data_IF_265909457756
#
_entry.id   IF_265909457756
#
_cell.length_a   1.000
_cell.length_b   1.000
_cell.length_c   1.000
_cell.angle_alpha   90.00
_cell.angle_beta   90.00
_cell.angle_gamma   90.00
#
_symmetry.space_group_name_H-M   'P 1'
#
loop_
_entity.id
_entity.type
_entity.pdbx_description
1 polymer ?
#
# COMPACT_ATOMS: atom_id res chain seq x y z
N UNK A 1 33.91 72.22 -2.49
CA UNK A 1 33.77 71.20 -1.86
C UNK A 1 32.20 70.22 -1.83
N UNK A 2 31.48 70.26 -3.12
CA UNK A 2 30.56 69.77 -3.49
C UNK A 2 30.28 68.23 -4.03
N UNK A 3 31.26 67.86 -5.01
CA UNK A 3 31.19 66.80 -5.69
C UNK A 3 31.35 65.35 -5.22
N UNK A 4 31.96 65.39 -3.80
CA UNK A 4 32.25 63.87 -3.72
C UNK A 4 30.71 63.45 -2.71
N UNK A 5 30.25 64.23 -2.09
CA UNK A 5 28.93 63.85 -1.87
C UNK A 5 27.98 63.50 -2.42
N UNK A 6 27.87 64.22 -3.32
CA UNK A 6 26.88 63.85 -4.66
C UNK A 6 27.53 62.37 -5.25
N UNK A 7 28.30 62.12 -5.31
CA UNK A 7 28.91 60.38 -6.02
C UNK A 7 28.66 59.75 -5.06
N UNK A 8 28.51 59.62 -3.56
CA UNK A 8 28.75 58.64 -2.50
C UNK A 8 27.04 58.61 -2.57
N UNK A 9 26.39 59.40 -2.25
CA UNK A 9 24.72 59.76 -2.40
C UNK A 9 24.25 58.56 -3.44
N UNK A 10 24.61 59.23 -5.09
CA UNK A 10 24.11 58.29 -6.02
C UNK A 10 24.83 56.91 -5.67
N UNK A 11 26.29 56.88 -5.75
CA UNK A 11 26.38 55.00 -5.29
C UNK A 11 25.96 54.21 -4.50
N UNK A 12 25.52 54.92 -2.98
CA UNK A 12 24.55 54.25 -1.99
C UNK A 12 23.20 54.32 -2.76
N UNK A 13 22.68 55.13 -3.24
CA UNK A 13 21.04 54.98 -4.16
C UNK A 13 21.03 53.93 -5.16
N UNK A 14 22.36 53.24 -5.70
CA UNK A 14 22.33 52.60 -7.37
C UNK A 14 23.06 50.82 -6.31
N UNK A 15 23.27 51.18 -5.18
CA UNK A 15 23.48 49.57 -4.57
C UNK A 15 22.36 49.48 -3.86
N UNK A 16 21.33 50.15 -3.45
CA UNK A 16 20.59 49.92 -2.66
C UNK A 16 19.32 49.46 -3.85
N UNK A 17 19.80 49.82 -5.17
CA UNK A 17 18.42 49.62 -5.78
C UNK A 17 19.18 47.93 -6.48
N UNK A 18 20.42 47.90 -6.72
CA UNK A 18 20.83 46.66 -6.73
C UNK A 18 20.73 45.49 -6.18
N UNK A 19 20.51 45.94 -4.69
CA UNK A 19 20.14 44.87 -3.50
C UNK A 19 18.51 44.79 -3.77
N UNK A 20 17.92 45.30 -3.82
CA UNK A 20 16.20 45.51 -4.17
C UNK A 20 15.92 44.31 -5.24
N UNK A 21 16.84 44.83 -6.43
CA UNK A 21 16.45 43.71 -7.47
C UNK A 21 16.91 42.47 -7.57
N UNK A 22 18.19 42.05 -6.47
CA UNK A 22 18.58 40.69 -6.59
C UNK A 22 17.69 39.77 -5.44
N UNK A 23 17.04 40.81 -4.64
CA UNK A 23 16.11 40.70 -3.56
C UNK A 23 14.78 39.91 -4.45
N UNK A 24 13.84 40.63 -5.38
CA UNK A 24 12.92 40.37 -6.25
C UNK A 24 13.35 39.26 -6.96
N UNK A 25 14.20 38.95 -7.71
CA UNK A 25 15.05 37.89 -8.57
C UNK A 25 14.70 36.59 -7.85
N UNK A 26 16.21 36.65 -6.32
CA UNK A 26 15.82 35.72 -5.55
C UNK A 26 14.68 35.29 -4.99
N UNK A 27 13.54 35.69 -5.02
CA UNK A 27 12.11 35.39 -4.51
C UNK A 27 11.24 35.04 -5.44
N UNK A 28 11.63 34.28 -6.52
CA UNK A 28 11.04 34.35 -7.88
C UNK A 28 11.18 32.78 -8.61
N UNK A 29 12.47 32.58 -8.11
CA UNK A 29 12.61 30.82 -8.08
C UNK A 29 12.46 29.87 -7.62
N UNK A 30 11.33 29.81 -6.30
CA UNK A 30 10.37 29.19 -6.00
C UNK A 30 8.95 29.02 -6.76
N UNK A 31 9.10 28.13 -7.81
CA UNK A 31 8.31 27.77 -8.50
C UNK A 31 7.75 26.32 -7.73
N UNK A 32 5.92 26.46 -8.14
CA UNK A 32 5.53 25.29 -7.26
C UNK A 32 5.95 24.33 -7.93
N UNK A 33 6.63 23.00 -6.96
CA UNK A 33 6.91 22.15 -7.48
C UNK A 33 5.84 21.10 -7.46
N UNK A 34 5.70 20.77 -8.96
CA UNK A 34 4.48 19.69 -9.68
C UNK A 34 4.30 19.05 -8.59
N UNK A 35 3.43 18.46 -7.61
CA UNK A 35 3.33 17.70 -7.03
C UNK A 35 2.88 16.38 -8.17
N UNK A 36 3.62 15.31 -8.97
CA UNK A 36 3.42 14.68 -9.86
C UNK A 36 3.00 13.69 -9.03
N UNK A 37 1.58 13.35 -8.74
CA UNK A 37 0.59 12.39 -8.14
C UNK A 37 1.29 11.12 -9.10
N UNK A 38 1.88 10.09 -8.16
CA UNK A 38 1.97 9.21 -9.17
C UNK A 38 0.76 8.26 -9.19
N UNK A 39 1.07 8.37 -10.49
CA UNK A 39 -0.38 7.70 -11.18
C UNK A 39 -0.46 6.38 -10.85
N UNK A 40 0.55 5.61 -10.83
CA UNK A 40 0.76 4.37 -10.54
C UNK A 40 0.01 3.39 -9.03
N UNK A 41 0.35 4.75 -8.41
CA UNK A 41 -0.54 4.02 -6.68
C UNK A 41 -1.53 3.87 -7.12
N UNK A 42 -2.51 4.62 -7.93
CA UNK A 42 -3.95 4.96 -7.98
C UNK A 42 -4.31 3.44 -9.17
N UNK A 43 -3.64 3.37 -10.12
CA UNK A 43 -3.28 2.36 -10.55
C UNK A 43 -3.35 0.81 -9.88
N UNK A 44 -2.71 1.03 -9.03
CA UNK A 44 -2.22 -0.29 -8.38
C UNK A 44 -3.36 -0.60 -7.25
N UNK A 45 -4.33 0.61 -6.67
CA UNK A 45 -5.48 0.74 -6.33
C UNK A 45 -6.56 0.21 -6.55
N UNK A 46 -6.99 0.54 -8.28
CA UNK A 46 -7.80 0.05 -8.83
C UNK A 46 -7.58 -1.34 -9.31
N UNK A 47 -6.63 -2.29 -9.56
CA UNK A 47 -6.54 -3.02 -10.25
C UNK A 47 -6.61 -4.20 -9.15
N UNK A 48 -6.25 -4.11 -7.44
CA UNK A 48 -6.68 -4.58 -6.77
C UNK A 48 -7.94 -4.80 -6.29
N UNK A 49 -8.60 -4.18 -6.65
CA UNK A 49 -10.54 -3.88 -6.49
C UNK A 49 -11.20 -4.74 -6.74
N UNK A 50 -10.49 -5.09 -8.30
CA UNK A 50 -10.98 -5.82 -9.03
C UNK A 50 -11.03 -7.23 -8.92
N UNK A 51 -12.66 -7.83 -8.70
CA UNK A 51 -13.20 -8.93 -8.09
C UNK A 51 -12.67 -10.63 -8.61
N UNK A 52 -11.85 -9.97 -10.01
CA UNK A 52 -11.48 -11.43 -10.57
C UNK A 52 -9.97 -11.90 -10.34
N UNK A 53 -9.33 -10.98 -9.26
CA UNK A 53 -7.82 -10.67 -9.03
C UNK A 53 -7.06 -9.89 -9.63
N UNK A 54 -6.03 -9.53 -9.39
CA UNK A 54 -5.27 -8.23 -9.52
C UNK A 54 -4.58 -8.05 -10.89
N UNK A 55 -4.73 -9.12 -11.37
CA UNK A 55 -4.48 -9.40 -13.24
C UNK A 55 -4.97 -10.12 -14.30
N UNK A 56 -6.68 -9.77 -13.42
CA UNK A 56 -7.24 -10.07 -14.79
C UNK A 56 -7.28 -9.72 -16.05
N UNK A 57 -6.94 -7.81 -15.73
CA UNK A 57 -7.00 -7.32 -17.08
C UNK A 57 -5.98 -6.96 -17.44
N UNK A 58 -5.58 -7.14 -18.92
CA UNK A 58 -4.27 -7.17 -19.29
C UNK A 58 -3.50 -5.27 -19.10
N UNK A 59 -4.28 -4.33 -18.83
CA UNK A 59 -3.80 -3.24 -18.35
C UNK A 59 -3.32 -3.16 -16.90
N UNK A 60 -3.90 -4.19 -16.04
CA UNK A 60 -3.16 -4.40 -14.79
C UNK A 60 -2.40 -5.17 -14.54
N UNK A 61 -2.08 -5.99 -15.14
CA UNK A 61 -0.51 -6.62 -15.12
C UNK A 61 0.58 -5.65 -14.99
N UNK A 62 1.06 -4.36 -15.83
CA UNK A 62 2.83 -4.19 -15.64
C UNK A 62 2.17 -3.16 -14.72
N UNK A 63 1.22 -2.55 -13.56
CA UNK A 63 1.44 -2.33 -12.49
C UNK A 63 1.32 -2.92 -11.31
N UNK A 64 0.31 -3.85 -11.67
CA UNK A 64 0.64 -5.17 -10.24
C UNK A 64 1.92 -5.93 -10.79
N UNK A 65 2.70 -6.24 -11.44
CA UNK A 65 4.15 -6.96 -11.54
C UNK A 65 4.89 -6.17 -10.85
N UNK A 66 4.50 -4.47 -10.94
CA UNK A 66 6.18 -3.61 -10.76
C UNK A 66 5.36 -3.78 -8.73
N UNK A 67 4.11 -4.03 -8.60
CA UNK A 67 3.89 -3.70 -7.40
C UNK A 67 4.16 -5.27 -6.60
N UNK A 68 4.66 -6.16 -7.10
CA UNK A 68 5.22 -7.29 -6.62
C UNK A 68 6.37 -7.35 -6.84
N UNK A 69 7.40 -6.56 -7.43
CA UNK A 69 8.89 -5.83 -7.16
C UNK A 69 9.12 -5.64 -6.75
N UNK A 70 8.07 -4.41 -6.13
CA UNK A 70 8.23 -3.14 -4.74
C UNK A 70 8.49 -3.80 -3.72
N UNK A 71 7.35 -4.82 -3.74
CA UNK A 71 7.07 -5.69 -2.49
C UNK A 71 8.37 -6.21 -2.05
N UNK A 72 8.55 -7.19 -2.93
CA UNK A 72 9.96 -8.29 -2.84
C UNK A 72 10.79 -7.30 -2.29
N UNK A 73 11.36 -6.35 -2.37
CA UNK A 73 12.35 -5.65 -2.49
C UNK A 73 12.90 -4.98 -0.82
N UNK A 74 11.13 -4.81 -0.72
CA UNK A 74 10.82 -4.21 1.03
C UNK A 74 10.44 -2.45 0.46
N UNK A 75 10.07 -2.20 -0.48
CA UNK A 75 9.67 -0.85 -0.62
C UNK A 75 8.61 -0.59 -0.29
N UNK A 76 8.32 0.44 0.12
CA UNK A 76 7.07 1.24 0.62
C UNK A 76 6.00 0.43 0.05
N UNK A 77 5.04 0.49 0.27
CA UNK A 77 3.38 0.04 -0.35
C UNK A 77 3.03 1.29 -1.34
N UNK A 78 3.01 1.83 -2.36
CA UNK A 78 2.63 3.16 -3.04
C UNK A 78 1.39 3.55 -2.72
N UNK A 79 1.48 4.83 -3.01
CA UNK A 79 0.55 5.96 -2.16
C UNK A 79 -0.40 6.22 -3.20
N UNK A 80 -1.97 6.60 -3.15
CA UNK A 80 -2.84 6.94 -4.15
C UNK A 80 -3.12 8.61 -3.67
N UNK A 81 -3.12 9.38 -4.43
CA UNK A 81 -3.22 10.64 -4.08
C UNK A 81 -4.83 11.17 -5.34
N UNK A 82 -5.93 11.11 -4.29
CA UNK A 82 -7.24 11.08 -5.10
C UNK A 82 -7.39 12.86 -5.63
N UNK A 83 -6.58 13.71 -4.71
CA UNK A 83 -7.21 15.26 -4.89
C UNK A 83 -8.06 16.02 -3.72
N UNK A 84 -7.78 17.21 -4.30
CA UNK A 84 -8.92 18.02 -3.55
C UNK A 84 -10.18 17.52 -3.64
N UNK A 85 -10.91 17.56 -2.94
CA UNK A 85 -12.42 16.68 -3.07
C UNK A 85 -12.11 14.83 -2.60
N UNK A 86 -11.34 13.92 -2.64
CA UNK A 86 -10.82 12.71 -3.20
C UNK A 86 -11.95 11.91 -1.99
N UNK A 87 -11.49 10.53 -2.51
CA UNK A 87 -12.16 9.32 -2.20
C UNK A 87 -11.99 9.26 -0.23
N UNK A 88 -12.13 9.61 0.39
CA UNK A 88 -12.06 9.74 1.97
C UNK A 88 -12.16 8.34 2.28
N UNK A 89 -11.20 7.75 3.08
CA UNK A 89 -11.57 6.21 3.52
C UNK A 89 -11.50 5.20 2.44
N UNK A 90 -10.80 5.80 1.17
CA UNK A 90 -10.68 4.45 -0.17
C UNK A 90 -8.98 4.66 0.27
N UNK A 91 -8.49 3.65 0.73
CA UNK A 91 -6.99 3.51 0.48
C UNK A 91 -6.61 1.80 0.20
N UNK A 92 -5.59 1.39 -0.15
CA UNK A 92 -5.02 0.15 0.14
C UNK A 92 -3.53 0.19 1.41
N UNK A 93 -3.55 -1.32 1.45
CA UNK A 93 -2.63 -0.84 2.39
C UNK A 93 -2.10 -2.97 2.97
N UNK A 94 -0.89 -2.84 2.51
CA UNK A 94 -0.52 -4.34 2.82
C UNK A 94 0.28 -4.58 4.19
N UNK A 95 -0.15 -6.29 4.54
CA UNK A 95 0.31 -6.32 5.92
C UNK A 95 0.74 -7.67 5.92
N UNK A 96 1.94 -8.07 6.20
CA UNK A 96 3.17 -9.12 6.21
C UNK A 96 1.79 -10.62 7.00
N UNK A 97 1.95 -11.24 6.18
CA UNK A 97 1.23 -12.66 6.65
C UNK A 97 2.09 -13.26 7.90
N UNK A 98 1.50 -13.79 8.24
CA UNK A 98 2.01 -15.09 9.63
C UNK A 98 0.98 -15.77 10.24
N UNK A 99 1.17 -16.67 11.24
CA UNK A 99 -0.08 -17.57 11.92
C UNK A 99 -1.20 -16.30 12.40
N UNK A 100 -0.74 -14.76 13.00
CA UNK A 100 -1.20 -14.37 13.89
C UNK A 100 -2.20 -12.99 12.73
N UNK A 101 -1.70 -13.32 11.14
CA UNK A 101 -2.71 -12.99 9.92
C UNK A 101 -2.71 -13.90 8.88
N UNK A 102 -3.74 -14.59 8.84
CA UNK A 102 -3.78 -15.47 7.88
C UNK A 102 -4.81 -15.48 7.28
N UNK A 103 -5.43 -16.43 6.00
CA UNK A 103 -6.55 -17.17 5.48
C UNK A 103 -6.20 -18.53 6.04
N UNK A 104 -7.28 -19.11 6.48
CA UNK A 104 -7.44 -20.17 7.21
C UNK A 104 -6.79 -21.17 6.22
N UNK A 105 -7.50 -21.73 5.43
CA UNK A 105 -7.11 -22.68 4.55
C UNK A 105 -5.84 -22.25 3.56
N UNK A 106 -4.56 -21.22 4.26
CA UNK A 106 -3.59 -20.60 3.74
C UNK A 106 -2.60 -20.88 4.88
N UNK A 107 -3.24 -21.78 6.22
CA UNK A 107 -2.58 -22.20 7.30
C UNK A 107 -1.87 -23.77 7.22
N UNK A 108 -0.45 -23.47 7.48
CA UNK A 108 0.10 -25.42 7.86
C UNK A 108 1.10 -25.30 8.63
N UNK A 109 1.28 -26.47 9.20
CA UNK A 109 2.30 -26.39 10.38
C UNK A 109 3.88 -27.10 9.57
N UNK A 110 4.45 -26.26 9.96
CA UNK A 110 6.19 -26.26 9.88
C UNK A 110 7.01 -26.30 10.56
N UNK A 111 8.56 -25.87 9.90
CA UNK A 111 9.74 -26.08 10.99
C UNK A 111 9.95 -27.81 11.34
N UNK A 112 11.33 -28.06 11.69
CA UNK A 112 11.77 -29.14 11.93
C UNK A 112 11.70 -30.14 12.96
N UNK A 113 10.21 -29.49 13.84
CA UNK A 113 9.58 -30.37 14.90
C UNK A 113 7.98 -30.20 13.74
N UNK A 114 7.24 -29.35 13.00
CA UNK A 114 6.31 -29.14 12.89
C UNK A 114 4.92 -28.81 13.91
N UNK A 115 5.56 -28.10 14.96
CA UNK A 115 5.28 -27.55 16.00
C UNK A 115 5.03 -26.03 15.98
N UNK A 116 5.14 -25.43 14.37
CA UNK A 116 5.10 -23.73 14.35
C UNK A 116 3.88 -23.77 13.43
N UNK A 117 2.92 -23.27 13.69
CA UNK A 117 1.88 -22.99 12.34
C UNK A 117 2.36 -21.51 11.81
N UNK A 118 2.38 -21.82 10.49
CA UNK A 118 2.82 -20.52 9.53
C UNK A 118 2.14 -20.06 8.41
N UNK A 119 2.12 -19.06 7.48
CA UNK A 119 0.74 -18.56 6.64
C UNK A 119 2.10 -19.13 5.26
N UNK A 120 1.00 -19.55 4.61
CA UNK A 120 1.77 -19.74 2.92
C UNK A 120 1.85 -18.44 2.24
N UNK A 121 1.16 -17.47 2.58
CA UNK A 121 0.90 -15.97 2.02
C UNK A 121 2.36 -15.33 2.38
N UNK A 122 3.17 -14.69 1.76
CA UNK A 122 3.59 -13.91 2.09
C UNK A 122 3.32 -12.21 2.82
N UNK A 123 2.22 -11.84 2.63
CA UNK A 123 0.91 -10.83 2.65
C UNK A 123 -0.23 -10.51 2.17
N UNK A 124 -0.75 -10.19 2.46
CA UNK A 124 -2.51 -9.40 2.61
C UNK A 124 -2.61 -8.08 2.51
N UNK A 125 -2.50 -8.14 0.79
CA UNK A 125 -2.99 -6.42 0.62
C UNK A 125 -4.84 -6.53 0.65
N UNK A 126 -5.10 -5.37 1.92
CA UNK A 126 -6.67 -4.69 1.61
C UNK A 126 -6.89 -3.54 1.11
N UNK A 127 -8.17 -3.63 0.32
CA UNK A 127 -8.35 -2.48 -0.13
C UNK A 127 -9.59 -2.06 0.64
N UNK A 128 -9.60 -1.00 1.18
CA UNK A 128 -10.82 -0.28 1.54
C UNK A 128 -11.32 0.93 0.65
N UNK A 129 -12.93 0.73 0.64
CA UNK A 129 -13.31 1.87 -0.28
C UNK A 129 -14.95 2.21 0.64
N UNK A 130 -14.39 3.51 0.72
CA UNK A 130 -15.48 4.42 1.72
C UNK A 130 -15.14 3.77 3.49
N UNK A 131 -14.34 3.60 3.56
CA UNK A 131 -13.81 2.26 4.95
C UNK A 131 -14.71 1.24 5.59
N UNK A 132 -14.94 0.93 3.91
CA UNK A 132 -15.54 -0.59 3.95
C UNK A 132 -14.55 -1.45 3.33
N UNK A 133 -13.99 -2.95 3.54
CA UNK A 133 -12.77 -3.45 3.17
C UNK A 133 -13.86 -4.26 1.88
N UNK A 134 -13.32 -3.52 0.98
CA UNK A 134 -13.32 -3.76 -0.58
C UNK A 134 -12.89 -5.46 -1.25
N UNK A 135 -11.31 -5.23 -1.01
CA UNK A 135 -11.04 -6.63 -1.97
C UNK A 135 -9.95 -6.94 -0.95
N UNK A 136 -9.63 -8.00 -0.25
CA UNK A 136 -8.04 -8.61 0.41
C UNK A 136 -7.79 -9.31 -0.70
N UNK A 137 -6.41 -9.74 -1.03
CA UNK A 137 -5.40 -9.92 -1.93
C UNK A 137 -4.45 -10.40 -1.33
N UNK A 138 -4.27 -11.93 -0.87
CA UNK A 138 -3.21 -12.42 -0.14
C UNK A 138 -2.39 -12.99 -1.43
N UNK A 139 -0.73 -12.48 -1.27
CA UNK A 139 -0.06 -12.80 -1.97
C UNK A 139 0.96 -13.52 -2.40
N UNK A 140 2.02 -13.67 -2.92
CA UNK A 140 3.01 -14.58 -2.99
C UNK A 140 2.91 -16.08 -2.55
N UNK A 141 1.72 -16.63 -2.91
CA UNK A 141 1.19 -17.80 -1.87
C UNK A 141 2.15 -18.96 -2.44
N UNK A 142 2.71 -19.43 -1.47
CA UNK A 142 3.95 -20.48 -1.53
C UNK A 142 5.12 -20.16 -2.42
N UNK A 143 5.15 -18.64 -2.49
CA UNK A 143 6.68 -18.14 -2.97
C UNK A 143 6.64 -18.39 -4.78
N UNK A 144 5.60 -18.74 -5.29
CA UNK A 144 5.11 -18.92 -6.22
C UNK A 144 4.60 -17.41 -7.34
N UNK A 145 4.51 -16.30 -6.87
CA UNK A 145 3.42 -15.86 -7.49
C UNK A 145 2.15 -15.28 -7.51
N UNK A 146 1.44 -16.52 -6.92
CA UNK A 146 0.17 -16.78 -7.38
C UNK A 146 -0.78 -15.86 -6.29
N UNK A 147 -1.95 -15.26 -6.64
CA UNK A 147 -2.64 -14.38 -5.05
C UNK A 147 -4.34 -15.07 -5.45
N UNK A 148 -4.76 -15.01 -3.82
CA UNK A 148 -5.94 -15.56 -3.68
C UNK A 148 -6.55 -13.86 -3.14
N UNK A 149 -8.08 -13.76 -4.17
CA UNK A 149 -8.57 -12.57 -4.01
C UNK A 149 -9.81 -12.49 -3.08
N UNK A 150 -10.34 -12.40 -2.28
CA UNK A 150 -10.93 -12.05 -1.40
C UNK A 150 -11.89 -10.79 -1.72
N UNK A 151 -13.43 -10.84 -2.41
CA UNK A 151 -13.67 -10.08 -2.72
C UNK A 151 -14.99 -9.87 -1.85
N UNK A 152 -15.49 -8.27 -1.51
CA UNK A 152 -16.60 -7.53 -0.09
C UNK A 152 -17.49 -6.88 -0.39
N UNK A 153 -17.24 -6.65 -1.67
CA UNK A 153 -18.56 -5.92 -2.36
C UNK A 153 -19.68 -5.89 -2.82
N UNK A 154 -20.27 -5.34 -3.06
CA UNK A 154 -22.14 -5.82 -3.69
C UNK A 154 -21.91 -6.90 -4.55
N UNK A 155 -23.22 -7.46 -4.26
CA UNK A 155 -23.16 -9.41 -4.87
C UNK A 155 -21.86 -10.39 -4.37
N UNK A 156 -21.38 -10.30 -3.35
CA UNK A 156 -20.65 -11.27 -3.28
C UNK A 156 -20.81 -12.18 -1.98
N UNK A 157 -20.68 -13.60 -1.65
CA UNK A 157 -21.19 -14.83 -0.96
C UNK A 157 -19.96 -14.65 -0.53
N UNK A 158 -18.95 -13.96 -0.47
CA UNK A 158 -17.46 -13.86 0.57
C UNK A 158 -18.15 -13.60 2.16
N UNK A 159 -17.79 -14.26 2.91
CA UNK A 159 -17.56 -14.33 4.36
C UNK A 159 -16.90 -13.71 5.31
N UNK A 160 -17.18 -12.65 5.76
CA UNK A 160 -16.45 -11.57 6.56
C UNK A 160 -15.61 -12.37 7.86
N UNK A 161 -14.37 -12.48 7.89
CA UNK A 161 -13.64 -12.82 9.12
C UNK A 161 -12.54 -12.18 9.30
N UNK A 162 -12.17 -12.63 10.16
CA UNK A 162 -10.64 -11.53 10.81
C UNK A 162 -9.29 -12.61 10.79
N UNK A 163 -8.76 -12.50 10.15
CA UNK A 163 -7.74 -13.42 9.70
C UNK A 163 -6.45 -13.37 10.86
N UNK A 164 -6.67 -12.53 12.10
CA UNK A 164 -6.09 -12.36 13.30
C UNK A 164 -6.55 -13.77 14.01
N UNK A 165 -8.24 -14.42 13.84
CA UNK A 165 -8.62 -15.62 14.69
C UNK A 165 -8.34 -16.83 13.91
N UNK A 166 -7.73 -16.81 12.60
CA UNK A 166 -7.73 -18.05 11.57
C UNK A 166 -6.78 -18.98 12.55
N UNK A 167 -5.71 -18.77 13.26
CA UNK A 167 -4.87 -19.64 13.78
C UNK A 167 -5.73 -20.06 15.34
N UNK A 168 -6.57 -19.75 16.01
CA UNK A 168 -7.30 -20.16 17.04
C UNK A 168 -8.32 -21.06 16.61
N UNK A 169 -8.90 -20.50 15.42
CA UNK A 169 -10.10 -21.49 14.91
C UNK A 169 -9.41 -22.63 14.10
N UNK A 170 -8.12 -22.63 13.35
CA UNK A 170 -7.69 -23.52 12.60
C UNK A 170 -7.40 -24.87 13.67
N UNK A 171 -6.92 -24.13 14.97
CA UNK A 171 -6.55 -25.25 16.07
C UNK A 171 -7.62 -26.24 16.66
N UNK A 172 -9.03 -24.98 16.99
CA UNK A 172 -9.91 -25.87 17.70
C UNK A 172 -10.63 -26.56 16.66
N UNK A 173 -10.68 -26.84 15.19
CA UNK A 173 -10.90 -27.56 14.30
C UNK A 173 -10.38 -29.04 14.21
N UNK A 174 -8.74 -28.69 13.96
CA UNK A 174 -8.18 -29.66 14.51
C UNK A 174 -8.45 -31.02 15.25
N UNK A 175 -8.51 -30.14 16.81
CA UNK A 175 -8.78 -30.93 18.01
C UNK A 175 -10.22 -31.63 17.50
N UNK A 176 -11.03 -31.44 17.27
CA UNK A 176 -12.03 -31.35 16.78
C UNK A 176 -11.93 -32.69 15.86
N UNK A 177 -11.56 -32.70 15.09
CA UNK A 177 -11.00 -33.80 14.33
C UNK A 177 -10.47 -35.35 14.58
N UNK A 178 -9.45 -34.85 15.66
CA UNK A 178 -8.67 -36.00 16.19
C UNK A 178 -9.75 -36.44 17.46
N UNK A 179 -10.00 -35.81 17.90
CA UNK A 179 -10.95 -36.36 19.26
C UNK A 179 -12.16 -36.96 18.73
N UNK A 180 -12.85 -37.36 17.12
CA UNK A 180 -13.70 -37.83 16.71
C UNK A 180 -13.20 -39.10 16.21
N UNK A 181 -11.88 -39.41 16.16
CA UNK A 181 -11.23 -41.10 15.05
C UNK A 181 -11.18 -41.57 16.03
N UNK A 182 -11.22 -41.47 17.69
CA UNK A 182 -10.66 -42.48 18.59
C UNK A 182 -11.93 -43.66 19.01
N UNK A 183 -13.25 -43.40 18.73
CA UNK A 183 -14.46 -44.30 18.10
C UNK A 183 -14.97 -45.37 17.53
N UNK A 184 -14.02 -46.58 17.82
CA UNK A 184 -14.62 -48.32 16.98
C UNK A 184 -13.49 -48.87 16.43
N UNK A 185 -13.15 -49.45 17.10
CA UNK A 185 -13.20 -50.99 16.84
C UNK A 185 -12.47 -51.91 17.92
#
# INVERSE_FOLDING_TARGET
MRNAHWLSDARRAVRRCLAAVAVLVGMSFVGPGVAHADVWGCQVLLCLSNPGGPEQYSECVPPIERLWRALRHGDPFPTCDFGAGGSRGTFASNTFASADYCREDLLYWGGPEQSELLCRAFGAINVDIDNQLYTRVWWDVGGQGTTVTEFYGAGSNQVFYDPTQSATLFLQQTEQQDGGSGGGH
#
